data_IF_497580699893
#
_entry.id   IF_497580699893
#
_cell.length_a   1.000
_cell.length_b   1.000
_cell.length_c   1.000
_cell.angle_alpha   90.00
_cell.angle_beta   90.00
_cell.angle_gamma   90.00
#
_symmetry.space_group_name_H-M   'P 1'
#
loop_
_entity.id
_entity.type
_entity.pdbx_description
1 polymer ?
#
# COMPACT_ATOMS: atom_id res chain seq x y z
N UNK A 1 -8.54 -4.87 -14.32
CA UNK A 1 -8.42 -4.42 -13.02
C UNK A 1 -8.89 -5.86 -11.94
N UNK A 2 -9.66 -6.42 -11.78
CA UNK A 2 -10.29 -7.28 -11.54
C UNK A 2 -9.03 -8.62 -11.21
N UNK A 3 -8.87 -9.49 -12.41
CA UNK A 3 -7.95 -10.40 -12.55
C UNK A 3 -6.68 -9.83 -12.34
N UNK A 4 -6.55 -8.71 -12.27
CA UNK A 4 -4.70 -7.88 -11.74
C UNK A 4 -4.55 -8.11 -10.48
N UNK A 5 -5.66 -7.60 -9.97
CA UNK A 5 -5.53 -7.52 -8.13
C UNK A 5 -5.47 -9.63 -8.00
N UNK A 6 -6.44 -9.98 -8.63
CA UNK A 6 -6.27 -11.25 -8.14
C UNK A 6 -4.81 -12.09 -8.04
N UNK A 7 -4.14 -11.96 -9.14
CA UNK A 7 -2.86 -12.30 -9.60
C UNK A 7 -1.57 -11.73 -9.20
N UNK A 8 -1.62 -10.45 -8.73
CA UNK A 8 -0.86 -9.83 -7.99
C UNK A 8 0.45 -10.88 -7.21
N UNK A 9 0.14 -11.56 -6.48
CA UNK A 9 1.17 -12.28 -5.92
C UNK A 9 1.93 -13.54 -6.63
N UNK A 10 1.82 -13.45 -7.62
CA UNK A 10 2.29 -14.88 -9.46
C UNK A 10 2.94 -13.92 -9.86
N UNK A 11 2.56 -12.33 -10.24
CA UNK A 11 3.10 -11.61 -11.27
C UNK A 11 4.94 -11.29 -10.40
N UNK A 12 5.71 -10.94 -11.56
CA UNK A 12 7.37 -11.13 -10.96
C UNK A 12 7.17 -8.95 -10.97
N UNK A 13 8.02 -8.59 -10.22
CA UNK A 13 7.81 -7.38 -9.50
C UNK A 13 8.12 -5.79 -10.92
N UNK A 14 8.69 -6.83 -11.90
CA UNK A 14 8.60 -5.55 -13.22
C UNK A 14 7.15 -5.74 -13.99
N UNK A 15 6.63 -7.11 -14.18
CA UNK A 15 5.17 -6.74 -14.36
C UNK A 15 4.15 -6.05 -14.19
N UNK A 16 4.43 -6.66 -12.31
CA UNK A 16 3.50 -5.18 -11.57
C UNK A 16 3.73 -3.78 -11.86
N UNK A 17 4.79 -3.40 -12.14
CA UNK A 17 4.99 -2.30 -12.03
C UNK A 17 4.86 -1.90 -13.35
N UNK A 18 5.03 -2.45 -14.36
CA UNK A 18 4.63 -2.12 -16.04
C UNK A 18 3.46 -1.81 -15.96
N UNK A 19 2.62 -3.15 -15.14
CA UNK A 19 0.69 -3.22 -15.98
C UNK A 19 0.50 -2.15 -14.84
N UNK A 20 1.10 -1.87 -13.58
CA UNK A 20 0.52 -0.33 -12.46
C UNK A 20 0.52 0.71 -13.20
N UNK A 21 2.09 1.10 -13.80
CA UNK A 21 2.38 2.02 -14.98
C UNK A 21 0.87 2.49 -15.85
N UNK A 22 1.08 1.69 -17.37
CA UNK A 22 -0.06 1.10 -17.71
C UNK A 22 -1.73 1.61 -17.48
N UNK A 23 -1.58 0.87 -16.17
CA UNK A 23 -2.89 1.43 -15.54
C UNK A 23 -3.62 2.73 -15.22
N UNK A 24 -2.67 3.16 -14.73
CA UNK A 24 -2.53 4.62 -14.11
C UNK A 24 -2.81 5.77 -15.07
N UNK A 25 -2.01 5.30 -16.52
CA UNK A 25 -2.20 6.33 -17.85
C UNK A 25 -3.38 5.92 -18.10
N UNK A 26 -4.06 5.61 -17.52
CA UNK A 26 -5.49 5.23 -18.15
C UNK A 26 -6.96 5.70 -17.60
N UNK A 27 -6.09 5.39 -15.96
CA UNK A 27 -7.05 6.49 -14.62
C UNK A 27 -7.77 7.78 -15.19
N UNK A 28 -7.16 8.29 -16.13
CA UNK A 28 -7.67 9.96 -16.49
C UNK A 28 -9.48 9.54 -16.76
N UNK A 29 -9.88 8.34 -17.24
CA UNK A 29 -10.92 8.00 -17.70
C UNK A 29 -11.96 7.63 -17.07
N UNK A 30 -11.56 7.36 -15.95
CA UNK A 30 -12.09 6.76 -14.39
C UNK A 30 -12.51 7.53 -13.53
N UNK A 31 -12.30 8.58 -13.59
CA UNK A 31 -12.92 9.88 -12.34
C UNK A 31 -14.42 9.61 -12.18
N UNK A 32 -15.08 9.15 -13.63
CA UNK A 32 -16.20 8.71 -13.18
C UNK A 32 -17.65 8.25 -12.42
N UNK A 33 -16.66 7.24 -11.79
CA UNK A 33 -16.94 5.93 -11.11
C UNK A 33 -16.57 6.44 -9.50
N UNK A 34 -17.23 6.48 -8.82
CA UNK A 34 -16.60 6.37 -6.87
C UNK A 34 -15.95 4.63 -6.97
N UNK A 35 -16.99 3.94 -7.16
CA UNK A 35 -16.48 2.52 -7.01
C UNK A 35 -15.28 1.66 -7.76
N UNK A 36 -14.84 2.59 -8.88
CA UNK A 36 -13.51 2.39 -9.31
C UNK A 36 -12.63 2.61 -9.02
N UNK A 37 -12.56 3.99 -7.90
CA UNK A 37 -11.41 4.43 -7.47
C UNK A 37 -11.22 3.91 -6.35
N UNK A 38 -11.82 3.48 -5.22
CA UNK A 38 -11.83 2.33 -3.94
C UNK A 38 -10.65 1.67 -4.51
N UNK A 39 -10.99 1.14 -5.76
CA UNK A 39 -10.42 -0.55 -6.17
C UNK A 39 -9.07 0.09 -6.63
N UNK A 40 -8.88 0.92 -7.68
CA UNK A 40 -7.63 1.99 -7.44
C UNK A 40 -7.09 1.98 -6.29
N UNK A 41 -7.18 2.56 -5.49
CA UNK A 41 -6.50 2.85 -4.13
C UNK A 41 -5.87 1.82 -3.41
N UNK A 42 -6.53 0.57 -3.39
CA UNK A 42 -6.37 -0.88 -2.82
C UNK A 42 -5.70 -1.71 -3.49
N UNK A 43 -5.75 -1.27 -5.34
CA UNK A 43 -4.44 -2.21 -6.01
C UNK A 43 -3.16 -1.63 -5.83
N UNK A 44 -2.96 0.09 -5.55
CA UNK A 44 -1.74 0.58 -5.78
C UNK A 44 -1.39 0.74 -4.24
N UNK A 45 -2.27 0.49 -3.19
CA UNK A 45 -1.29 -0.01 -1.65
C UNK A 45 -1.13 -0.98 -1.64
N UNK A 46 -1.95 -2.18 -2.41
CA UNK A 46 -0.82 -3.72 -2.21
C UNK A 46 0.07 -3.89 -2.86
N UNK A 47 0.38 -2.95 -4.18
CA UNK A 47 1.66 -2.52 -5.22
C UNK A 47 2.51 -1.88 -4.14
N UNK A 48 2.41 -1.07 -3.50
CA UNK A 48 3.38 -0.40 -2.62
C UNK A 48 4.10 -1.19 -1.86
N UNK A 49 2.80 -2.39 -1.18
CA UNK A 49 3.65 -2.53 0.11
C UNK A 49 4.46 -4.00 -0.33
N UNK A 50 4.25 -4.48 -1.61
CA UNK A 50 4.95 -5.72 -2.25
C UNK A 50 6.18 -4.74 -2.88
N UNK A 51 6.23 -3.55 -3.02
CA UNK A 51 7.59 -2.91 -3.59
C UNK A 51 8.23 -3.01 -2.37
N UNK A 52 7.97 -2.23 -1.55
CA UNK A 52 8.83 -2.16 0.03
C UNK A 52 8.98 -3.37 0.49
N UNK A 53 8.81 -4.42 0.55
CA UNK A 53 8.70 -5.89 0.91
C UNK A 53 9.76 -6.31 0.25
N UNK A 54 9.69 -6.30 -1.32
CA UNK A 54 10.51 -6.25 -1.65
C UNK A 54 11.86 -5.91 -2.07
N UNK A 55 12.40 -4.82 -1.51
CA UNK A 55 13.68 -4.05 -1.20
C UNK A 55 13.76 -2.91 -2.29
N UNK A 56 12.00 -2.77 -3.16
CA UNK A 56 12.11 -1.94 -4.43
C UNK A 56 11.36 -0.28 -4.39
N UNK A 57 12.56 -0.01 -3.60
CA UNK A 57 11.90 1.11 -2.52
C UNK A 57 11.83 2.39 -3.35
N UNK A 58 12.79 2.84 -5.04
CA UNK A 58 12.19 3.50 -5.93
C UNK A 58 10.58 3.54 -6.79
N UNK A 59 10.41 2.53 -6.93
CA UNK A 59 9.04 2.02 -7.23
C UNK A 59 7.92 2.31 -6.50
N UNK A 60 8.18 2.02 -4.95
CA UNK A 60 7.34 2.73 -3.98
C UNK A 60 7.19 3.86 -3.93
N UNK A 61 8.16 4.74 -3.81
CA UNK A 61 8.36 6.23 -3.51
C UNK A 61 7.24 6.87 -4.89
N UNK A 62 7.36 5.94 -5.73
CA UNK A 62 6.79 6.49 -6.95
C UNK A 62 5.17 6.77 -7.03
N UNK A 63 4.71 5.20 -6.60
CA UNK A 63 3.61 4.63 -6.31
C UNK A 63 2.87 5.41 -5.16
N UNK A 64 3.69 5.87 -4.34
CA UNK A 64 3.17 6.67 -3.09
C UNK A 64 2.66 8.01 -3.46
N UNK A 65 4.01 8.84 -3.88
CA UNK A 65 3.16 10.09 -4.34
C UNK A 65 2.42 10.19 -5.45
N UNK A 66 1.78 9.11 -6.49
CA UNK A 66 0.55 9.14 -7.00
C UNK A 66 -0.33 8.93 -5.89
N UNK A 67 -0.44 8.18 -5.27
CA UNK A 67 -1.28 7.67 -3.96
C UNK A 67 -1.70 9.27 -3.17
N UNK A 68 -0.49 10.07 -2.53
CA UNK A 68 -0.78 11.42 -2.24
C UNK A 68 -1.28 12.34 -3.05
N UNK A 69 -0.84 12.83 -4.43
CA UNK A 69 -1.88 13.93 -5.57
C UNK A 69 -3.33 13.25 -5.68
N UNK A 70 -3.71 11.91 -4.97
CA UNK A 70 -5.26 11.26 -5.69
C UNK A 70 -6.28 11.97 -4.22
N UNK A 71 -5.74 12.91 -3.40
CA UNK A 71 -6.96 13.88 -2.49
C UNK A 71 -7.50 13.09 -2.03
N UNK A 72 -7.31 11.35 -1.44
CA UNK A 72 -7.86 11.13 -0.60
C UNK A 72 -9.40 11.40 0.50
N UNK A 73 -10.20 11.74 0.66
CA UNK A 73 -11.52 11.89 0.64
C UNK A 73 -11.42 11.43 2.33
N UNK A 74 -12.48 12.51 3.18
CA UNK A 74 -12.64 11.89 4.69
C UNK A 74 -13.07 10.27 4.75
N UNK A 75 -13.76 9.81 4.17
CA UNK A 75 -14.59 8.69 3.80
C UNK A 75 -13.14 8.09 3.32
N UNK A 76 -12.29 7.97 2.84
CA UNK A 76 -11.44 6.97 2.68
C UNK A 76 -10.11 6.65 3.76
N UNK A 77 -10.63 6.65 5.18
CA UNK A 77 -9.72 6.26 6.49
C UNK A 77 -9.20 5.80 6.61
N UNK A 78 -9.78 4.17 5.78
CA UNK A 78 -9.21 3.00 5.96
C UNK A 78 -7.57 2.86 5.09
N UNK A 79 -7.86 3.53 3.78
CA UNK A 79 -6.93 3.70 2.92
C UNK A 79 -5.68 4.48 3.22
N UNK A 80 -6.29 5.77 4.13
CA UNK A 80 -5.00 6.77 4.60
C UNK A 80 -3.97 5.95 5.57
N UNK A 81 -4.92 5.00 6.79
CA UNK A 81 -4.17 4.11 7.61
C UNK A 81 -2.82 3.29 7.04
N UNK A 82 -3.28 2.54 5.85
CA UNK A 82 -2.40 1.93 4.76
C UNK A 82 -1.81 2.75 4.37
N UNK A 83 -2.06 3.54 3.78
CA UNK A 83 -0.79 4.82 3.34
C UNK A 83 0.06 5.00 4.10
N UNK A 84 -0.13 5.65 5.03
CA UNK A 84 0.70 5.87 6.60
C UNK A 84 1.55 4.48 6.77
N UNK A 85 0.73 3.56 7.34
CA UNK A 85 1.55 2.62 7.54
C UNK A 85 3.04 2.17 6.45
N UNK A 86 2.45 2.29 5.19
CA UNK A 86 3.49 2.02 3.99
C UNK A 86 4.65 3.38 4.23
N UNK A 87 4.41 4.48 4.12
CA UNK A 87 5.26 5.36 4.77
C UNK A 87 6.13 5.19 6.01
N UNK A 88 5.58 4.55 6.83
CA UNK A 88 6.77 4.26 8.05
C UNK A 88 7.30 3.01 7.54
N UNK A 89 6.84 2.37 7.42
CA UNK A 89 7.85 1.03 6.51
C UNK A 89 8.87 1.11 5.56
N UNK A 90 8.22 2.33 4.67
CA UNK A 90 9.55 2.98 3.74
C UNK A 90 10.50 3.62 4.36
N UNK A 91 10.09 4.44 5.28
CA UNK A 91 10.73 4.91 6.02
C UNK A 91 11.81 3.89 6.83
N UNK A 92 11.45 3.52 7.32
CA UNK A 92 12.45 1.71 8.31
C UNK A 92 13.01 0.89 7.47
N UNK A 93 12.58 0.85 5.99
CA UNK A 93 13.49 0.18 5.46
C UNK A 93 14.63 1.29 4.85
N UNK A 94 14.41 2.55 4.79
CA UNK A 94 15.98 3.64 4.79
C UNK A 94 16.53 3.73 5.43
N UNK A 95 16.39 3.26 7.35
CA UNK A 95 17.13 2.62 8.42
C UNK A 95 16.90 3.89 9.54
N UNK A 96 15.28 4.73 8.87
CA UNK A 96 15.03 5.46 10.28
C UNK A 96 14.13 4.11 11.00
N UNK A 97 14.98 3.64 12.60
CA UNK A 97 14.33 2.73 13.73
C UNK A 97 13.32 3.07 13.82
N UNK A 98 12.84 4.46 14.30
CA UNK A 98 11.63 4.73 15.27
C UNK A 98 10.55 4.49 14.41
N UNK A 99 10.06 4.84 13.09
CA UNK A 99 9.33 4.18 12.45
C UNK A 99 8.76 3.14 12.67
N UNK A 100 9.35 1.97 13.61
CA UNK A 100 8.83 0.53 13.83
C UNK A 100 7.71 0.95 14.54
N UNK A 101 8.24 1.91 15.44
CA UNK A 101 7.15 2.44 16.40
C UNK A 101 5.28 3.03 16.04
N UNK A 102 5.94 3.48 14.81
CA UNK A 102 4.81 4.33 14.12
C UNK A 102 3.73 3.12 13.46
N UNK A 103 4.76 2.12 12.76
CA UNK A 103 4.19 0.85 11.72
C UNK A 103 3.57 -0.09 13.06
N UNK A 104 3.45 0.06 13.93
CA UNK A 104 3.25 -0.74 15.32
C UNK A 104 1.92 -0.12 15.73
N UNK A 105 1.59 1.12 16.07
CA UNK A 105 0.86 2.17 16.39
C UNK A 105 -0.46 2.06 15.18
N UNK A 106 0.05 1.94 13.80
CA UNK A 106 -1.12 1.84 12.58
C UNK A 106 -2.03 0.51 13.06
N UNK A 107 -0.94 -0.64 13.39
CA UNK A 107 -1.46 -2.00 13.48
C UNK A 107 -2.44 -2.02 14.94
N UNK A 108 -2.36 -1.22 15.61
CA UNK A 108 -3.04 -1.50 16.86
C UNK A 108 -4.24 -0.58 16.68
N UNK A 109 -4.36 0.71 15.75
CA UNK A 109 -5.51 1.20 15.27
C UNK A 109 -6.23 0.40 14.08
N UNK A 110 -5.82 -0.84 13.72
CA UNK A 110 -6.91 -1.74 12.45
C UNK A 110 -7.33 -2.35 13.53
N UNK A 111 -6.54 -2.81 14.84
CA UNK A 111 -7.50 -3.84 15.57
C UNK A 111 -8.59 -2.99 16.46
N UNK A 112 -8.28 -2.11 16.85
CA UNK A 112 -8.86 -1.29 17.63
C UNK A 112 -10.54 -0.97 16.49
N UNK A 113 -9.92 -0.96 15.29
CA UNK A 113 -10.99 -0.76 13.99
C UNK A 113 -11.98 -2.03 13.86
N UNK A 114 -11.61 -3.21 14.20
CA UNK A 114 -11.82 -4.50 14.40
C UNK A 114 -11.43 -5.05 13.01
N UNK A 115 -10.07 -4.35 12.29
CA UNK A 115 -9.90 -4.75 10.80
C UNK A 115 -8.91 -5.81 11.62
N UNK A 116 -9.02 -7.05 11.71
CA UNK A 116 -7.89 -8.07 12.47
C UNK A 116 -7.78 -8.43 10.99
N UNK A 117 -8.04 -9.33 9.93
CA UNK A 117 -7.50 -9.52 9.09
C UNK A 117 -6.52 -9.32 8.05
N UNK A 118 -6.56 -7.49 8.20
CA UNK A 118 -5.64 -6.70 7.91
C UNK A 118 -4.72 -6.37 8.65
N UNK A 119 -5.07 -6.43 10.14
CA UNK A 119 -3.95 -5.70 10.69
C UNK A 119 -2.74 -7.32 11.17
N UNK A 120 -3.42 -8.11 10.61
CA UNK A 120 -2.33 -9.41 11.07
C UNK A 120 -1.92 -9.73 9.47
N UNK A 121 -1.83 -9.46 8.82
CA UNK A 121 -1.29 -9.61 7.22
C UNK A 121 -0.54 -8.24 7.38
N UNK A 122 -0.86 -6.95 7.93
CA UNK A 122 0.53 -5.92 7.87
C UNK A 122 1.69 -6.41 9.14
N UNK A 123 0.81 -6.92 9.99
CA UNK A 123 2.02 -7.54 11.25
C UNK A 123 3.03 -8.59 10.65
N UNK A 124 2.24 -9.82 9.84
CA UNK A 124 3.46 -10.41 9.38
C UNK A 124 4.53 -9.63 8.64
N UNK A 125 3.97 -8.73 7.65
CA UNK A 125 5.28 -8.33 6.95
C UNK A 125 6.32 -7.70 7.60
N UNK A 126 5.57 -7.29 8.22
CA UNK A 126 7.14 -6.42 9.68
C UNK A 126 7.32 -7.73 10.55
N UNK A 127 7.20 -8.82 10.99
CA UNK A 127 7.27 -9.88 12.19
C UNK A 127 8.95 -10.33 11.69
N UNK A 128 9.36 -10.07 10.56
CA UNK A 128 10.60 -10.80 10.29
C UNK A 128 11.85 -9.79 10.92
N UNK A 129 11.50 -8.31 11.04
CA UNK A 129 12.12 -7.10 11.33
C UNK A 129 11.76 -7.11 12.79
N UNK A 130 10.79 -7.81 13.43
CA UNK A 130 10.15 -7.00 15.21
C UNK A 130 10.86 -8.54 15.94
N UNK A 131 11.33 -9.25 15.08
CA UNK A 131 12.17 -10.77 15.69
C UNK A 131 13.58 -10.16 15.95
N UNK A 132 14.44 -9.28 15.53
CA UNK A 132 15.95 -9.01 15.15
C UNK A 132 16.50 -8.41 16.06
#
# INVERSE_FOLDING_TARGET
MWLFINSVNVLTIDTLVTLSSEMLSRVQFYDELLENRRKIYQMLLNVVTICIESDCLAQALKFMNILDSLQLSEADVFERIILRFNKAFYSFKRGDKDSMKLMLEYIDMLKKLDCLGTAEKLFSSISDFVNM
#
